data_IF_223689132124
#
_entry.id   IF_223689132124
#
_cell.length_a   1.000
_cell.length_b   1.000
_cell.length_c   1.000
_cell.angle_alpha   90.00
_cell.angle_beta   90.00
_cell.angle_gamma   90.00
#
_symmetry.space_group_name_H-M   'P 1'
#
loop_
_entity.id
_entity.type
_entity.pdbx_description
1 polymer ?
#
# COMPACT_ATOMS: atom_id res chain seq x y z
N UNK A 1 -16.07 -3.58 6.54
CA UNK A 1 -15.05 -3.16 7.20
C UNK A 1 -15.04 -3.48 8.88
N UNK A 2 -13.88 -3.89 9.16
CA UNK A 2 -13.83 -4.91 10.64
C UNK A 2 -13.26 -3.63 11.51
N UNK A 3 -14.07 -3.04 12.12
CA UNK A 3 -13.61 -1.78 13.25
C UNK A 3 -12.65 -1.87 14.08
N UNK A 4 -11.60 -0.88 14.28
CA UNK A 4 -10.08 -1.27 14.60
C UNK A 4 -8.93 -2.29 13.77
N UNK A 5 -9.26 -2.75 12.55
CA UNK A 5 -8.47 -3.09 12.07
C UNK A 5 -7.54 -2.52 10.77
N UNK A 6 -6.49 -2.31 10.88
CA UNK A 6 -6.11 -1.78 9.65
C UNK A 6 -6.00 -2.27 8.46
N UNK A 7 -7.19 -2.28 7.28
CA UNK A 7 -6.95 -2.60 6.49
C UNK A 7 -5.82 -2.65 5.05
N UNK A 8 -5.50 -3.16 4.55
CA UNK A 8 -4.76 -3.20 3.67
C UNK A 8 -5.58 -2.92 2.26
N UNK A 9 -5.57 -1.99 1.72
CA UNK A 9 -5.70 -1.22 0.08
C UNK A 9 -4.67 -1.96 -0.95
N UNK A 10 -5.68 -1.71 -2.09
CA UNK A 10 -5.36 -2.54 -3.52
C UNK A 10 -5.35 -2.17 -4.46
N UNK A 11 -4.64 -1.88 -5.45
CA UNK A 11 -4.95 -1.12 -6.91
C UNK A 11 -5.58 -2.31 -7.92
N UNK A 12 -6.13 -1.39 -9.14
CA UNK A 12 -6.50 -2.43 -10.15
C UNK A 12 -5.39 -3.25 -10.37
N UNK A 13 -5.64 -4.36 -10.86
CA UNK A 13 -4.87 -5.30 -11.77
C UNK A 13 -4.40 -4.84 -13.06
N UNK A 14 -3.57 -4.36 -13.66
CA UNK A 14 -2.74 -4.23 -14.94
C UNK A 14 -2.27 -5.05 -15.35
N UNK A 15 -3.02 -5.81 -16.41
CA UNK A 15 -2.64 -6.96 -17.29
C UNK A 15 -1.86 -6.89 -18.13
N UNK A 16 -0.27 -7.68 -18.56
CA UNK A 16 0.28 -7.64 -19.82
C UNK A 16 1.31 -6.64 -19.54
N UNK A 17 1.88 -5.89 -18.61
CA UNK A 17 2.42 -4.73 -19.13
C UNK A 17 3.65 -4.56 -18.13
N UNK A 18 5.14 -4.40 -18.28
CA UNK A 18 6.02 -4.40 -17.32
C UNK A 18 6.34 -3.07 -17.05
N UNK A 19 5.58 -2.16 -17.62
CA UNK A 19 5.37 -0.66 -17.07
C UNK A 19 3.93 -0.13 -16.98
N UNK A 20 3.37 -1.00 -15.52
CA UNK A 20 1.92 -0.07 -15.05
C UNK A 20 2.12 1.06 -14.54
N UNK A 21 0.66 1.76 -15.37
CA UNK A 21 0.27 3.14 -14.39
C UNK A 21 -0.83 3.21 -13.92
N UNK A 22 -0.94 3.50 -12.58
CA UNK A 22 -1.90 2.95 -11.45
C UNK A 22 -2.75 4.41 -11.60
N UNK A 23 -2.40 5.35 -11.39
CA UNK A 23 -3.24 6.71 -11.25
C UNK A 23 -4.16 6.45 -10.03
N UNK A 24 -3.53 5.96 -9.34
CA UNK A 24 -5.05 5.81 -7.93
C UNK A 24 -4.65 6.31 -6.77
N UNK A 25 -5.66 7.24 -6.18
CA UNK A 25 -5.30 7.73 -4.29
C UNK A 25 -5.92 6.31 -3.63
N UNK A 26 -5.34 6.65 -2.77
CA UNK A 26 -5.63 5.76 -1.54
C UNK A 26 -5.91 6.35 -0.12
N UNK A 27 -6.85 6.28 0.67
CA UNK A 27 -7.19 7.32 1.82
C UNK A 27 -7.13 6.51 2.96
N UNK A 28 -6.24 7.05 4.47
CA UNK A 28 -5.82 6.12 5.08
C UNK A 28 -7.30 7.26 6.17
N UNK A 29 -8.29 6.72 7.14
CA UNK A 29 -8.52 7.68 7.50
C UNK A 29 -8.38 7.23 9.29
N UNK A 30 -8.43 8.00 10.37
CA UNK A 30 -8.01 7.75 11.87
C UNK A 30 -6.32 7.92 12.18
N UNK A 31 -5.91 8.51 11.21
CA UNK A 31 -4.51 8.96 11.62
C UNK A 31 -4.27 10.10 12.62
N UNK A 32 -4.23 9.43 13.28
CA UNK A 32 -3.98 11.02 14.37
C UNK A 32 -2.47 11.19 14.79
N UNK A 33 -1.74 12.65 15.64
CA UNK A 33 -0.61 12.90 15.88
C UNK A 33 0.33 11.79 16.82
N UNK A 34 -0.55 11.18 17.48
CA UNK A 34 0.04 9.90 17.96
C UNK A 34 0.41 8.79 17.85
N UNK A 35 -0.61 8.33 17.02
CA UNK A 35 -0.38 6.64 15.80
C UNK A 35 1.14 7.49 14.86
N UNK A 36 0.50 8.58 14.15
CA UNK A 36 1.23 8.71 13.06
C UNK A 36 3.15 8.56 12.64
N UNK A 37 3.28 8.76 14.57
CA UNK A 37 4.77 8.64 15.03
C UNK A 37 5.18 7.18 14.81
N UNK A 38 4.50 6.32 15.11
CA UNK A 38 4.36 4.57 15.17
C UNK A 38 4.22 3.60 14.45
N UNK A 39 4.05 4.67 13.17
CA UNK A 39 3.00 3.59 11.75
C UNK A 39 4.19 4.05 10.66
N UNK A 40 4.11 3.47 9.69
CA UNK A 40 4.60 3.48 8.50
C UNK A 40 3.84 2.99 7.17
N UNK A 41 3.89 3.49 6.13
CA UNK A 41 3.68 3.45 4.83
C UNK A 41 4.42 2.27 4.12
N UNK A 42 3.61 0.98 3.65
CA UNK A 42 4.17 -0.24 3.12
C UNK A 42 3.67 -0.34 2.07
N UNK A 43 4.49 -0.17 0.95
CA UNK A 43 4.06 -0.42 -0.70
C UNK A 43 4.27 -1.42 -1.00
N UNK A 44 3.71 -2.51 -1.46
CA UNK A 44 4.52 -3.55 -2.33
C UNK A 44 4.40 -3.68 -3.78
N UNK A 45 4.68 -3.99 -4.49
CA UNK A 45 5.05 -4.28 -6.13
C UNK A 45 4.36 -5.75 -6.36
N UNK A 46 3.02 -6.05 -6.69
CA UNK A 46 3.25 -7.83 -6.45
C UNK A 46 2.48 -7.75 -8.56
N UNK A 47 3.47 -9.12 -8.98
CA UNK A 47 2.98 -9.93 -10.20
C UNK A 47 1.72 -10.57 -9.17
N UNK A 48 0.55 -10.58 -9.67
CA UNK A 48 -0.75 -11.40 -9.34
C UNK A 48 -0.45 -12.50 -10.40
N UNK A 49 -0.40 -13.77 -9.92
CA UNK A 49 -0.48 -15.42 -10.49
C UNK A 49 -1.74 -15.77 -11.15
N UNK A 50 -1.43 -16.30 -12.02
CA UNK A 50 -2.96 -16.50 -13.31
C UNK A 50 -3.19 -18.18 -12.82
N UNK A 51 -4.49 -17.91 -12.10
CA UNK A 51 -5.17 -19.47 -12.13
C UNK A 51 -4.50 -19.47 -10.33
N UNK A 52 -4.24 -20.48 -10.31
CA UNK A 52 -3.83 -21.79 -9.26
C UNK A 52 -1.99 -20.51 -9.15
N UNK A 53 -1.72 -20.08 -9.77
CA UNK A 53 0.07 -19.96 -9.45
C UNK A 53 0.00 -18.85 -8.46
N UNK A 54 1.08 -18.45 -7.58
CA UNK A 54 1.01 -17.80 -6.38
C UNK A 54 1.50 -16.52 -7.22
N UNK A 55 0.94 -15.41 -6.30
CA UNK A 55 1.72 -14.50 -6.23
C UNK A 55 3.24 -14.02 -6.42
N UNK A 56 3.73 -13.41 -7.29
CA UNK A 56 4.99 -13.43 -7.23
C UNK A 56 5.49 -11.57 -6.35
N UNK A 57 6.41 -11.52 -5.35
CA UNK A 57 6.57 -10.09 -4.86
C UNK A 57 7.90 -9.27 -5.87
N UNK A 58 7.70 -8.30 -6.39
CA UNK A 58 8.40 -7.91 -7.16
C UNK A 58 9.35 -7.09 -6.44
N UNK A 59 8.70 -5.57 -5.78
CA UNK A 59 9.71 -5.87 -4.75
C UNK A 59 8.82 -4.45 -3.37
N UNK A 60 9.23 -4.09 -2.59
CA UNK A 60 8.50 -3.59 -1.63
C UNK A 60 9.50 -2.22 -1.21
N UNK A 61 8.78 -1.20 -0.66
CA UNK A 61 9.23 0.02 0.39
C UNK A 61 8.54 -0.14 1.40
N UNK A 62 8.97 1.02 2.59
CA UNK A 62 8.51 1.25 3.52
C UNK A 62 9.23 2.33 3.85
N UNK A 63 8.46 3.42 4.50
CA UNK A 63 8.80 4.67 4.49
C UNK A 63 7.97 5.10 6.19
N UNK A 64 8.61 5.32 7.25
CA UNK A 64 8.00 5.86 8.28
C UNK A 64 6.86 7.35 8.38
N UNK A 65 5.31 6.95 8.58
CA UNK A 65 4.69 8.12 8.02
C UNK A 65 5.64 9.95 8.53
N UNK A 66 5.84 9.84 9.71
CA UNK A 66 7.01 10.89 9.79
C UNK A 66 8.08 11.25 8.82
N UNK A 67 8.23 10.74 7.57
CA UNK A 67 9.69 11.32 6.79
C UNK A 67 8.52 11.65 5.76
N UNK A 68 7.20 11.42 5.74
CA UNK A 68 6.28 11.79 4.31
C UNK A 68 5.45 13.27 4.88
N UNK A 69 5.15 13.06 5.99
CA UNK A 69 4.28 14.19 6.21
C UNK A 69 5.38 15.71 7.35
N UNK A 70 5.18 16.58 6.27
CA UNK A 70 5.85 17.42 6.49
C UNK A 70 5.88 18.03 7.45
N UNK A 71 4.92 17.94 8.52
CA UNK A 71 4.46 18.94 9.04
C UNK A 71 3.97 18.28 10.59
N UNK A 72 4.69 17.10 10.96
CA UNK A 72 4.66 16.26 12.23
C UNK A 72 5.85 16.62 13.16
#
# INVERSE_FOLDING_TARGET
LVPGKMQKQRSTIIKNSRHPVFNEDFFFDGLGPASVRKLALRIKVVNKGSSLKRDTLLGEKELPLTSLLPFL
#
